data_IF_935503358555
#
_entry.id   IF_935503358555
#
_cell.length_a   1.000
_cell.length_b   1.000
_cell.length_c   1.000
_cell.angle_alpha   90.00
_cell.angle_beta   90.00
_cell.angle_gamma   90.00
#
_symmetry.space_group_name_H-M   'P 1'
#
loop_
_entity.id
_entity.type
_entity.pdbx_description
1 polymer ?
#
# COMPACT_ATOMS: atom_id res chain seq x y z
N UNK A 1 -6.81 -6.28 15.20
CA UNK A 1 -7.20 -4.93 14.98
C UNK A 1 -8.79 -5.13 15.57
N UNK A 2 -9.52 -6.23 15.85
CA UNK A 2 -11.04 -5.75 16.59
C UNK A 2 -10.82 -5.82 17.76
N UNK A 3 -9.88 -5.92 18.92
CA UNK A 3 -9.17 -5.42 19.89
C UNK A 3 -8.67 -3.90 20.31
N UNK A 4 -8.59 -3.59 19.25
CA UNK A 4 -7.95 -2.18 19.31
C UNK A 4 -6.51 -1.83 19.79
N UNK A 5 -6.11 -2.80 19.76
CA UNK A 5 -4.25 -2.56 20.24
C UNK A 5 -3.78 -2.17 19.03
N UNK A 6 -4.00 -2.41 17.84
CA UNK A 6 -3.20 -2.01 16.60
C UNK A 6 -3.83 -1.32 15.80
N UNK A 7 -3.43 -0.03 15.27
CA UNK A 7 -3.72 0.78 14.31
C UNK A 7 -3.64 0.46 13.02
N UNK A 8 -4.60 0.20 11.75
CA UNK A 8 -4.36 0.18 10.62
C UNK A 8 -4.50 0.93 9.21
N UNK A 9 -4.37 0.87 8.35
CA UNK A 9 -4.85 2.02 7.32
C UNK A 9 -5.00 0.77 5.90
N UNK A 10 -6.06 2.00 4.85
CA UNK A 10 -6.06 0.63 3.68
C UNK A 10 -5.41 1.67 2.84
N UNK A 11 -4.17 1.35 1.50
CA UNK A 11 -3.22 1.72 1.09
C UNK A 11 -3.69 2.22 -0.32
N UNK A 12 -4.98 2.73 -1.21
CA UNK A 12 -5.50 2.22 -2.55
C UNK A 12 -4.90 3.25 -3.62
N UNK A 13 -5.19 4.62 -2.77
CA UNK A 13 -5.21 5.48 -3.79
C UNK A 13 -3.65 5.92 -3.98
N UNK A 14 -3.22 6.46 -5.25
CA UNK A 14 -1.91 6.88 -6.01
C UNK A 14 -2.12 8.20 -6.42
N UNK A 15 -0.77 9.07 -6.67
CA UNK A 15 -0.76 10.51 -7.19
C UNK A 15 -1.85 10.40 -7.95
N UNK A 16 -1.68 9.64 -8.92
CA UNK A 16 -2.40 9.70 -10.59
C UNK A 16 -3.34 8.30 -11.06
N UNK A 17 -3.70 7.74 -9.66
CA UNK A 17 -5.04 6.55 -9.62
C UNK A 17 -5.64 6.89 -9.13
N UNK A 18 -7.08 7.90 -8.68
CA UNK A 18 -8.17 7.43 -7.62
C UNK A 18 -9.31 6.29 -8.53
N UNK A 19 -9.87 7.05 -9.12
CA UNK A 19 -11.19 6.40 -10.04
C UNK A 19 -10.84 5.05 -10.34
N UNK A 20 -9.32 4.74 -11.21
CA UNK A 20 -9.15 3.87 -12.06
C UNK A 20 -7.80 3.03 -11.05
N UNK A 21 -8.41 2.32 -10.07
CA UNK A 21 -7.19 1.79 -9.93
C UNK A 21 -6.55 0.59 -10.50
N UNK A 22 -6.56 0.08 -11.76
CA UNK A 22 -6.17 -0.52 -12.53
C UNK A 22 -5.40 -0.09 -13.09
N UNK A 23 -5.31 1.36 -13.05
CA UNK A 23 -3.93 2.19 -13.71
C UNK A 23 -2.52 2.18 -12.99
N UNK A 24 -2.62 2.04 -11.05
CA UNK A 24 -1.80 1.57 -10.02
C UNK A 24 -0.56 1.42 -10.86
N UNK A 25 0.77 2.32 -10.43
CA UNK A 25 2.04 2.32 -10.91
C UNK A 25 2.64 1.59 -9.55
N UNK A 26 2.11 0.97 -8.22
CA UNK A 26 2.83 0.57 -7.30
C UNK A 26 2.97 -1.07 -7.61
N UNK A 27 4.37 -1.40 -7.92
CA UNK A 27 4.74 -2.84 -7.81
C UNK A 27 5.28 -3.63 -6.82
N UNK A 28 4.46 -5.29 -6.83
CA UNK A 28 5.05 -5.90 -5.86
C UNK A 28 6.20 -6.68 -6.49
N UNK A 29 7.55 -7.12 -6.45
CA UNK A 29 7.93 -8.32 -7.31
C UNK A 29 8.72 -8.99 -5.99
N UNK A 30 8.44 -10.22 -6.71
CA UNK A 30 8.55 -11.24 -5.52
C UNK A 30 9.92 -12.00 -5.49
N UNK A 31 11.04 -11.43 -4.61
CA UNK A 31 12.39 -11.92 -4.38
C UNK A 31 12.64 -13.68 -4.10
N UNK A 32 12.98 -14.30 -5.10
CA UNK A 32 13.27 -15.81 -4.53
C UNK A 32 14.55 -15.88 -3.62
N UNK A 33 15.59 -15.25 -3.19
CA UNK A 33 16.85 -15.20 -2.13
C UNK A 33 16.23 -15.08 -0.65
N UNK A 34 15.27 -13.43 -0.75
CA UNK A 34 14.76 -13.24 0.47
C UNK A 34 13.15 -13.90 0.36
N UNK A 35 12.47 -14.44 -0.12
CA UNK A 35 11.18 -15.23 -0.26
C UNK A 35 10.10 -13.87 0.22
N UNK A 36 10.43 -12.99 -0.11
CA UNK A 36 9.16 -11.63 0.22
C UNK A 36 8.94 -11.09 -1.48
N UNK A 37 8.00 -10.44 -1.06
CA UNK A 37 7.43 -9.15 -2.01
C UNK A 37 8.32 -8.42 -1.54
N UNK A 38 9.39 -7.45 -2.76
CA UNK A 38 9.42 -6.07 -2.54
C UNK A 38 8.52 -5.12 -3.40
N UNK A 39 8.30 -4.36 -2.44
CA UNK A 39 7.29 -2.94 -2.75
C UNK A 39 7.68 -2.13 -3.06
N UNK A 40 7.79 -1.45 -4.60
CA UNK A 40 8.28 0.39 -4.93
C UNK A 40 6.92 1.18 -5.71
N UNK A 41 6.89 2.15 -4.88
CA UNK A 41 5.36 2.70 -5.34
C UNK A 41 5.34 3.68 -4.22
N UNK A 42 3.95 4.61 -4.66
CA UNK A 42 3.96 5.99 -3.61
C UNK A 42 1.83 5.90 -3.52
N UNK A 43 2.02 5.89 -2.01
CA UNK A 43 0.28 5.66 -2.05
C UNK A 43 0.20 7.48 -1.80
N UNK A 44 -1.25 7.68 -1.53
CA UNK A 44 -1.15 9.03 -1.26
C UNK A 44 -2.95 9.27 -0.75
N UNK A 45 -3.36 10.42 -0.06
CA UNK A 45 -4.48 10.43 0.65
C UNK A 45 -4.96 8.74 1.72
N UNK A 46 -3.87 8.85 2.54
CA UNK A 46 -4.05 7.43 2.90
C UNK A 46 -4.10 7.94 4.69
N UNK A 47 -5.56 7.59 5.09
CA UNK A 47 -6.12 8.46 6.36
C UNK A 47 -5.30 7.01 7.51
N UNK A 48 -4.78 7.81 8.16
CA UNK A 48 -4.21 7.32 9.43
C UNK A 48 -2.55 6.90 9.54
N UNK A 49 -2.11 7.90 8.25
CA UNK A 49 -0.63 7.66 8.44
C UNK A 49 -0.62 9.31 8.90
N UNK A 50 0.42 9.58 9.42
CA UNK A 50 1.78 8.87 10.30
C UNK A 50 1.55 8.05 11.40
N UNK A 51 0.21 8.49 12.09
CA UNK A 51 -0.29 7.64 13.31
C UNK A 51 0.75 6.90 14.06
#
# INVERSE_FOLDING_TARGET
>A
LAAGEKIGCFGLTEPNHGSNPAGMETKAIWDENSKVYKLSGTKTWISNSPV
#
